data_IF_949101057201
#
_entry.id   IF_949101057201
#
_cell.length_a   1.000
_cell.length_b   1.000
_cell.length_c   1.000
_cell.angle_alpha   90.00
_cell.angle_beta   90.00
_cell.angle_gamma   90.00
#
_symmetry.space_group_name_H-M   'P 1'
#
loop_
_entity.id
_entity.type
_entity.pdbx_description
1 polymer ?
#
# COMPACT_ATOMS: atom_id res chain seq x y z
N UNK A 1 -4.98 8.47 -9.97
CA UNK A 1 -5.96 9.27 -10.75
C UNK A 1 -5.87 9.57 -11.93
N UNK A 2 -7.44 9.54 -12.49
CA UNK A 2 -6.84 9.55 -14.10
C UNK A 2 -8.11 11.39 -14.68
N UNK A 3 -8.89 11.61 -13.29
CA UNK A 3 -9.30 12.83 -13.40
C UNK A 3 -8.81 13.88 -12.91
N UNK A 4 -7.86 14.94 -13.18
CA UNK A 4 -6.79 15.96 -12.35
C UNK A 4 -7.87 16.64 -11.25
N UNK A 5 -9.39 16.67 -11.72
CA UNK A 5 -10.31 17.57 -11.18
C UNK A 5 -10.65 16.97 -9.28
N UNK A 6 -10.00 15.42 -9.02
CA UNK A 6 -9.78 14.63 -8.35
C UNK A 6 -8.84 14.58 -6.93
N UNK A 7 -7.81 15.70 -7.82
CA UNK A 7 -6.69 16.32 -6.70
C UNK A 7 -7.42 17.63 -6.09
N UNK A 8 -7.15 17.83 -4.70
CA UNK A 8 -7.30 19.02 -4.40
C UNK A 8 -6.83 19.62 -3.01
N UNK A 9 -5.32 18.92 -3.22
CA UNK A 9 -4.56 18.84 -2.21
C UNK A 9 -3.28 19.63 -3.08
N UNK A 10 -2.50 20.00 -2.05
CA UNK A 10 -1.31 20.83 -2.43
C UNK A 10 0.13 20.94 -1.15
N UNK A 11 1.40 20.34 -1.46
CA UNK A 11 1.35 20.12 -2.71
C UNK A 11 1.19 18.63 -3.78
N UNK A 12 1.32 18.80 -4.71
CA UNK A 12 1.49 17.22 -5.87
C UNK A 12 2.50 16.69 -5.45
N UNK A 13 2.58 15.36 -4.93
CA UNK A 13 4.08 14.84 -5.30
C UNK A 13 3.31 13.69 -5.89
N UNK A 14 4.83 13.14 -6.09
CA UNK A 14 4.69 11.49 -7.46
C UNK A 14 4.23 10.10 -6.50
N UNK A 15 4.45 10.32 -5.24
CA UNK A 15 4.35 9.16 -4.20
C UNK A 15 2.66 9.44 -3.37
N UNK A 16 2.18 10.51 -3.89
CA UNK A 16 0.66 10.57 -3.11
C UNK A 16 -0.03 9.19 -2.94
N UNK A 17 -0.79 9.19 -2.15
CA UNK A 17 -1.96 8.18 -1.71
C UNK A 17 -2.94 8.29 -2.72
N UNK A 18 -2.97 7.81 -4.11
CA UNK A 18 -3.52 8.00 -5.63
C UNK A 18 -5.52 7.51 -5.50
N UNK A 19 -5.87 6.88 -4.61
CA UNK A 19 -7.23 6.54 -4.21
C UNK A 19 -7.34 5.55 -3.07
N UNK A 20 -8.49 5.91 -2.28
CA UNK A 20 -9.26 4.96 -1.38
C UNK A 20 -8.80 3.44 -1.64
N UNK A 21 -8.20 2.59 0.12
CA UNK A 21 -7.88 1.42 0.21
C UNK A 21 -6.31 0.48 -1.10
N UNK A 22 -5.46 1.64 -0.40
CA UNK A 22 -4.35 1.31 -1.04
C UNK A 22 -3.73 1.04 0.61
N UNK A 23 -2.67 -0.06 0.28
CA UNK A 23 -2.51 -0.77 1.38
C UNK A 23 -0.63 -0.90 1.57
N UNK A 24 -0.11 -0.96 2.61
CA UNK A 24 1.19 -0.51 3.32
C UNK A 24 0.83 -1.91 3.92
N UNK A 25 2.07 -2.91 3.62
CA UNK A 25 2.78 -4.00 4.37
C UNK A 25 4.15 -3.88 5.03
N UNK A 26 4.00 -3.79 7.11
CA UNK A 26 5.11 -3.66 7.58
C UNK A 26 5.39 -4.50 7.99
N UNK A 27 6.74 -4.86 7.62
CA UNK A 27 7.61 -6.55 8.11
C UNK A 27 7.37 -6.41 9.84
N UNK A 28 7.70 -7.56 10.45
CA UNK A 28 7.94 -7.58 11.84
C UNK A 28 9.10 -6.80 12.89
N UNK A 29 10.19 -6.29 11.96
CA UNK A 29 11.14 -5.86 12.34
C UNK A 29 10.56 -3.98 12.00
N UNK A 30 9.49 -3.57 11.46
CA UNK A 30 8.79 -2.40 11.69
C UNK A 30 9.07 -1.47 10.34
N UNK A 31 9.67 -2.21 9.08
CA UNK A 31 10.17 -1.68 7.66
C UNK A 31 9.40 -1.97 7.16
N UNK A 32 8.81 -0.82 5.90
CA UNK A 32 7.78 -1.25 4.70
C UNK A 32 8.43 -1.94 3.89
N UNK A 33 7.82 -3.30 3.95
CA UNK A 33 8.09 -4.55 2.98
C UNK A 33 7.27 -4.01 1.62
N UNK A 34 6.11 -3.68 1.55
CA UNK A 34 5.44 -3.53 -0.13
C UNK A 34 4.48 -2.79 0.46
N UNK A 35 3.84 -1.59 -0.84
CA UNK A 35 3.06 -0.87 -1.11
C UNK A 35 2.01 -1.84 -1.84
N UNK A 36 0.64 -1.84 -2.32
CA UNK A 36 -0.25 -2.50 -2.69
C UNK A 36 -1.44 -0.97 -3.49
N UNK A 37 -1.73 -0.85 -4.84
CA UNK A 37 -2.63 -0.33 -5.15
C UNK A 37 -4.10 -0.36 -5.02
N UNK A 38 -4.75 0.49 -4.91
CA UNK A 38 -6.39 0.60 -3.95
C UNK A 38 -7.06 -0.23 -4.89
N UNK A 39 -6.62 -0.79 -5.95
CA UNK A 39 -7.33 -2.21 -6.89
C UNK A 39 -6.97 -3.49 -6.61
N UNK A 40 -5.80 -3.60 -5.79
CA UNK A 40 -5.51 -5.00 -5.54
C UNK A 40 -6.44 -5.10 -4.68
N UNK A 41 -6.65 -6.76 -4.86
CA UNK A 41 -7.61 -7.40 -3.45
C UNK A 41 -5.98 -7.66 -2.36
N UNK A 42 -7.36 -7.17 -1.21
CA UNK A 42 -7.31 -7.14 0.04
C UNK A 42 -6.46 -8.76 0.21
N UNK A 43 -7.38 -9.84 0.00
CA UNK A 43 -7.31 -11.01 0.15
C UNK A 43 -5.76 -11.69 -0.76
N UNK A 44 -5.50 -10.93 -1.47
CA UNK A 44 -4.02 -11.34 -2.60
C UNK A 44 -3.06 -11.35 -1.53
N UNK A 45 -2.93 -10.31 -0.71
CA UNK A 45 -1.95 -9.61 -0.17
C UNK A 45 -1.75 -11.15 0.87
N UNK A 46 -2.54 -12.24 1.05
CA UNK A 46 -2.34 -13.51 2.31
C UNK A 46 -1.28 -14.09 2.27
N UNK A 47 -0.59 -14.43 0.88
CA UNK A 47 0.67 -14.88 0.55
C UNK A 47 2.06 -14.31 0.91
N UNK A 48 1.85 -12.76 0.70
CA UNK A 48 3.02 -11.87 1.62
C UNK A 48 2.82 -11.74 3.36
N UNK A 49 1.64 -12.09 3.37
CA UNK A 49 1.50 -11.77 5.14
C UNK A 49 2.18 -13.06 5.30
N UNK A 50 1.72 -14.07 4.90
CA UNK A 50 1.89 -15.47 5.82
C UNK A 50 3.94 -15.99 5.30
N UNK A 51 4.46 -15.00 4.26
CA UNK A 51 5.88 -15.19 4.09
C UNK A 51 6.57 -14.03 5.51
N UNK A 52 5.74 -13.17 5.55
CA UNK A 52 6.56 -12.13 6.80
C UNK A 52 6.41 -13.06 8.03
N UNK A 53 5.31 -13.08 8.44
CA UNK A 53 4.79 -14.06 9.32
C UNK A 53 5.92 -15.40 9.56
N UNK A 54 6.36 -15.76 9.14
CA UNK A 54 7.18 -17.29 9.05
C UNK A 54 8.82 -16.73 9.54
N UNK A 55 8.78 -15.21 8.83
CA UNK A 55 10.34 -14.24 9.46
C UNK A 55 10.53 -13.99 10.33
N UNK A 56 9.00 -13.68 10.98
CA UNK A 56 9.40 -13.41 12.79
C UNK A 56 9.70 -14.29 13.45
N UNK A 57 10.28 -14.66 14.33
CA UNK A 57 10.96 -15.43 15.60
C UNK A 57 10.15 -15.24 16.62
#
# INVERSE_FOLDING_TARGET
MTDPKCIIWSPVCRNDVAWNFEKFLIGPDGEPFKRYSGRFLTSDIDGDIKKLLSLAK
#
